data_IF_951934811615
#
_entry.id   IF_951934811615
#
_cell.length_a   1.000
_cell.length_b   1.000
_cell.length_c   1.000
_cell.angle_alpha   90.00
_cell.angle_beta   90.00
_cell.angle_gamma   90.00
#
_symmetry.space_group_name_H-M   'P 1'
#
loop_
_entity.id
_entity.type
_entity.pdbx_description
1 polymer ?
#
# COMPACT_ATOMS: atom_id res chain seq x y z
N UNK A 1 3.13 5.33 12.71
CA UNK A 1 1.82 4.93 11.66
C UNK A 1 0.59 5.81 11.93
N UNK A 2 0.08 6.64 10.38
CA UNK A 2 -1.04 6.94 10.32
C UNK A 2 -2.10 6.38 9.96
N UNK A 3 -3.23 5.89 11.07
CA UNK A 3 -4.65 5.25 10.74
C UNK A 3 -5.64 6.40 9.87
N UNK A 4 -5.14 7.47 10.13
CA UNK A 4 -6.20 8.13 9.13
C UNK A 4 -6.30 8.23 7.87
N UNK A 5 -4.62 7.78 7.36
CA UNK A 5 -4.71 7.22 5.57
C UNK A 5 -5.21 5.83 5.50
N UNK A 6 -5.31 4.77 6.48
CA UNK A 6 -5.49 3.62 6.29
C UNK A 6 -6.91 3.79 6.40
N UNK A 7 -7.80 2.51 5.47
CA UNK A 7 -9.06 2.04 4.94
C UNK A 7 -9.64 1.10 6.78
N UNK A 8 -10.92 1.19 6.76
CA UNK A 8 -11.12 -0.07 8.02
C UNK A 8 -10.40 -1.55 8.17
N UNK A 9 -10.34 -1.82 6.60
CA UNK A 9 -10.23 -3.13 6.27
C UNK A 9 -8.80 -3.59 6.54
N UNK A 10 -7.84 -2.75 5.81
CA UNK A 10 -6.51 -2.26 5.88
C UNK A 10 -6.05 -2.91 7.71
N UNK A 11 -6.71 -1.71 8.35
CA UNK A 11 -6.61 -1.51 10.06
C UNK A 11 -6.96 -2.53 10.39
N UNK A 12 -7.57 -3.63 10.63
CA UNK A 12 -8.46 -4.76 11.15
C UNK A 12 -7.59 -5.61 10.45
N UNK A 13 -6.71 -6.01 9.22
CA UNK A 13 -6.08 -6.97 8.52
C UNK A 13 -4.89 -6.89 9.63
N UNK A 14 -4.34 -5.12 9.62
CA UNK A 14 -2.90 -5.47 10.42
C UNK A 14 -3.13 -6.06 11.70
N UNK A 15 -3.86 -5.99 12.91
CA UNK A 15 -4.11 -6.52 14.11
C UNK A 15 -4.13 -7.95 13.85
N UNK A 16 -4.54 -8.52 12.15
CA UNK A 16 -4.81 -10.51 12.28
C UNK A 16 -3.06 -10.37 11.55
N UNK A 17 -2.21 -9.90 12.03
CA UNK A 17 -0.91 -10.52 11.10
C UNK A 17 0.04 -10.91 11.92
N UNK A 18 0.16 -11.69 12.34
CA UNK A 18 1.60 -12.47 12.96
C UNK A 18 2.94 -11.96 13.44
N UNK A 19 3.52 -11.58 11.71
CA UNK A 19 4.68 -11.05 11.33
C UNK A 19 5.11 -9.88 10.85
N UNK A 20 4.99 -9.01 11.34
CA UNK A 20 5.25 -7.65 10.81
C UNK A 20 6.42 -7.26 9.67
N UNK A 21 7.15 -7.99 9.84
CA UNK A 21 7.57 -8.27 8.93
C UNK A 21 7.66 -8.62 7.54
N UNK A 22 6.49 -9.60 7.98
CA UNK A 22 6.72 -10.80 6.76
C UNK A 22 5.34 -9.77 5.06
N UNK A 23 5.51 -9.78 4.09
CA UNK A 23 4.87 -9.09 3.44
C UNK A 23 3.33 -10.17 2.64
N UNK A 24 2.50 -9.82 3.40
CA UNK A 24 1.32 -10.95 3.67
C UNK A 24 -0.08 -9.62 3.26
N UNK A 25 0.36 -8.44 3.16
CA UNK A 25 -1.12 -8.27 2.77
C UNK A 25 -1.08 -6.85 1.60
N UNK A 26 -1.90 -7.45 0.75
CA UNK A 26 -2.17 -6.92 -0.61
C UNK A 26 -2.74 -5.58 -0.15
N UNK A 27 -2.32 -4.32 -0.89
CA UNK A 27 -2.79 -3.26 -0.27
C UNK A 27 -2.70 -2.11 -1.95
N UNK A 28 -3.64 -1.10 -2.22
CA UNK A 28 -3.43 -0.37 -2.73
C UNK A 28 -2.93 0.83 -2.19
N UNK A 29 -1.94 1.48 -2.91
CA UNK A 29 -0.87 2.94 -2.12
C UNK A 29 -1.37 3.75 -3.02
N UNK A 30 -2.55 4.94 -2.79
CA UNK A 30 -2.59 6.59 -3.52
C UNK A 30 -1.71 7.42 -3.12
N UNK A 31 -0.78 8.10 -4.20
CA UNK A 31 -0.02 8.66 -3.47
C UNK A 31 -0.65 10.41 -4.54
N UNK A 32 -0.40 11.43 -4.17
CA UNK A 32 -0.21 12.89 -4.62
C UNK A 32 0.35 12.77 -5.87
N UNK A 33 -0.19 13.41 -7.40
CA UNK A 33 0.26 13.36 -8.39
C UNK A 33 1.83 13.84 -8.54
N UNK A 34 1.62 14.62 -7.53
CA UNK A 34 3.27 15.67 -7.21
C UNK A 34 4.30 14.56 -6.81
N UNK A 35 4.11 13.62 -6.37
CA UNK A 35 5.14 12.62 -5.95
C UNK A 35 5.96 12.00 -6.74
N UNK A 36 6.21 12.69 -7.90
CA UNK A 36 7.33 12.48 -8.86
C UNK A 36 8.87 12.96 -8.36
N UNK A 37 8.42 13.24 -6.71
CA UNK A 37 9.78 12.70 -6.57
C UNK A 37 10.43 11.80 -6.36
N UNK A 38 12.13 11.82 -7.05
CA UNK A 38 13.19 10.55 -6.88
C UNK A 38 13.30 9.65 -5.48
N UNK A 39 12.78 10.16 -4.36
CA UNK A 39 12.48 9.35 -3.00
C UNK A 39 11.35 8.76 -3.03
N UNK A 40 10.21 9.38 -3.49
CA UNK A 40 8.65 8.61 -3.38
C UNK A 40 9.04 7.28 -3.93
N UNK A 41 9.45 7.37 -5.60
CA UNK A 41 10.21 6.23 -6.74
C UNK A 41 10.97 5.39 -5.91
N UNK A 42 11.87 5.84 -5.41
CA UNK A 42 12.80 4.56 -4.58
C UNK A 42 12.20 3.77 -3.44
N UNK A 43 11.48 4.76 -2.84
CA UNK A 43 10.53 4.13 -1.26
C UNK A 43 9.96 2.95 -2.11
N UNK A 44 8.98 3.17 -2.73
CA UNK A 44 8.08 2.45 -3.22
C UNK A 44 9.14 0.75 -4.09
N UNK A 45 9.80 1.05 -4.51
CA UNK A 45 10.79 0.11 -4.94
C UNK A 45 11.71 -0.50 -4.04
N UNK A 46 12.03 0.22 -3.33
CA UNK A 46 12.59 -1.08 -2.06
C UNK A 46 12.15 -1.25 -0.59
N UNK A 47 10.54 -1.17 -1.36
CA UNK A 47 9.36 -1.78 -0.51
C UNK A 47 8.73 -2.97 -1.00
N UNK A 48 9.04 -3.44 -1.86
CA UNK A 48 8.56 -4.40 -3.50
C UNK A 48 7.34 -3.94 -4.08
N UNK A 49 7.24 -2.83 -4.18
CA UNK A 49 5.57 -2.42 -4.81
C UNK A 49 6.73 -2.02 -6.61
N UNK A 50 6.19 -3.41 -7.36
CA UNK A 50 5.77 -3.22 -8.80
C UNK A 50 5.52 -2.45 -9.58
N UNK A 51 5.95 -2.28 -10.76
CA UNK A 51 5.42 -1.03 -12.09
C UNK A 51 5.55 0.32 -11.71
N UNK A 52 6.14 0.96 -10.62
CA UNK A 52 6.12 2.11 -10.39
C UNK A 52 6.59 3.31 -11.55
N UNK A 53 5.26 3.77 -11.48
CA UNK A 53 6.11 4.39 -13.23
C UNK A 53 5.99 6.18 -13.15
N UNK A 54 6.29 6.99 -13.63
CA UNK A 54 6.02 8.45 -14.00
C UNK A 54 4.43 8.56 -14.52
N UNK A 55 3.65 9.64 -13.41
CA UNK A 55 2.28 9.53 -13.83
C UNK A 55 1.08 8.74 -13.61
N UNK A 56 1.39 7.81 -12.82
CA UNK A 56 0.42 7.15 -11.80
C UNK A 56 0.90 7.54 -10.32
N UNK A 57 -0.53 7.87 -10.14
CA UNK A 57 -0.75 8.14 -8.70
C UNK A 57 -1.22 6.75 -7.72
N UNK A 58 -1.64 5.55 -8.46
CA UNK A 58 -1.64 4.46 -7.73
C UNK A 58 -1.56 3.36 -7.92
N UNK A 59 -0.49 2.45 -7.15
CA UNK A 59 -0.08 1.47 -7.08
C UNK A 59 -0.84 0.52 -6.45
N UNK A 60 -0.19 -1.04 -6.35
CA UNK A 60 -0.65 -2.14 -5.76
C UNK A 60 0.67 -3.13 -5.82
N UNK A 61 0.55 -3.24 -4.28
CA UNK A 61 1.53 -4.22 -4.06
C UNK A 61 1.41 -4.92 -2.44
N UNK A 62 1.91 -6.06 -2.33
CA UNK A 62 1.91 -7.43 -1.05
C UNK A 62 2.85 -6.21 -0.20
N UNK A 63 2.80 -5.76 1.32
CA UNK A 63 3.82 -5.41 1.97
C UNK A 63 3.50 -5.57 3.25
N UNK A 64 4.27 -5.94 3.92
CA UNK A 64 4.90 -6.03 5.24
C UNK A 64 3.85 -4.91 6.57
N UNK A 65 3.06 -4.90 7.49
CA UNK A 65 2.67 -4.52 8.52
C UNK A 65 4.05 -2.89 8.37
N UNK A 66 5.06 -3.39 8.60
CA UNK A 66 6.26 -2.93 8.95
C UNK A 66 6.08 -1.54 7.85
N UNK A 67 6.06 -1.97 6.73
CA UNK A 67 6.25 -1.22 5.07
C UNK A 67 4.91 -0.15 5.17
N UNK A 68 3.60 -0.75 5.60
CA UNK A 68 2.42 0.07 5.48
C UNK A 68 2.71 1.17 6.67
N UNK A 69 3.12 1.03 7.49
CA UNK A 69 3.67 1.94 8.64
C UNK A 69 4.22 3.25 8.55
N UNK A 70 5.65 2.77 7.88
CA UNK A 70 6.79 3.58 6.68
C UNK A 70 5.81 4.72 6.00
N UNK A 71 5.10 3.97 5.45
CA UNK A 71 4.63 4.68 3.98
C UNK A 71 3.11 5.74 4.81
N UNK A 72 2.53 5.18 5.40
CA UNK A 72 1.57 5.91 5.76
C UNK A 72 1.91 7.21 6.86
N UNK A 73 3.41 7.26 7.44
CA UNK A 73 4.18 8.39 8.20
C UNK A 73 4.69 9.29 6.80
N UNK A 74 4.67 9.04 5.33
CA UNK A 74 5.10 9.94 4.59
C UNK A 74 4.28 10.90 4.00
N UNK A 75 4.86 12.00 3.65
CA UNK A 75 3.46 13.19 3.56
C UNK A 75 2.90 13.25 2.13
N UNK A 76 3.58 12.50 1.41
CA UNK A 76 2.87 12.29 -0.12
C UNK A 76 2.25 11.12 -0.63
N UNK A 77 2.11 10.18 0.44
CA UNK A 77 0.56 9.38 0.71
C UNK A 77 -0.40 9.66 0.66
N UNK A 78 -1.46 9.57 0.22
CA UNK A 78 -2.88 10.28 0.62
C UNK A 78 -3.38 9.04 1.10
N UNK A 79 -3.86 8.33 0.87
CA UNK A 79 -4.21 6.68 1.28
C UNK A 79 -3.83 5.13 0.74
N UNK A 80 -4.14 4.42 1.86
CA UNK A 80 -3.68 2.96 1.92
C UNK A 80 -4.61 2.29 2.31
N UNK A 81 -5.02 1.48 0.99
CA UNK A 81 -6.29 0.32 1.44
C UNK A 81 -5.91 -1.14 0.83
N UNK A 82 -6.35 -2.02 1.92
CA UNK A 82 -6.36 -3.32 1.41
C UNK A 82 -6.98 -3.35 0.36
N UNK A 83 -6.06 -4.38 -0.71
CA UNK A 83 -6.67 -4.47 -1.90
C UNK A 83 -7.07 -6.06 -1.83
N UNK A 84 -8.72 -6.37 -1.66
CA UNK A 84 -9.44 -7.44 -1.75
C UNK A 84 -9.27 -8.16 -3.29
N UNK A 85 -8.97 -9.95 -2.88
CA UNK A 85 -9.19 -10.76 -3.79
C UNK A 85 -10.40 -10.42 -4.85
N UNK A 86 -10.68 -9.46 -5.95
CA UNK A 86 -11.93 -10.40 -6.29
C UNK A 86 -11.72 -11.69 -6.97
N UNK A 87 -12.65 -11.98 -6.39
CA UNK A 87 -13.07 -13.39 -7.00
C UNK A 87 -14.13 -13.44 -7.90
N UNK A 88 -13.46 -13.74 -9.15
CA UNK A 88 -14.54 -13.63 -10.66
C UNK A 88 -15.52 -14.70 -9.94
N UNK A 89 -16.67 -14.44 -10.02
CA UNK A 89 -17.78 -15.54 -9.85
C UNK A 89 -18.53 -15.50 -11.34
N UNK A 90 -17.61 -16.67 -11.69
CA UNK A 90 -18.54 -17.12 -13.06
C UNK A 90 -19.80 -17.74 -12.86
N UNK A 91 -20.92 -16.94 -13.52
CA UNK A 91 -22.13 -17.04 -13.16
C UNK A 91 -22.63 -18.41 -15.10
N UNK A 92 -22.65 -19.79 -14.82
CA UNK A 92 -22.94 -20.06 -15.42
C UNK A 92 -24.59 -20.39 -15.54
#
# INVERSE_FOLDING_TARGET
MNYQKLDTALAVALNNVDNPQEPSLNVFIHTKEDAESTDATAMLENLGVPNVAPGKDVFTATLSPNAISQLSEQPWVQSIRLSQKMRLLYRR
#
